data_IF_350645089841
#
_entry.id   IF_350645089841
#
_cell.length_a   1.000
_cell.length_b   1.000
_cell.length_c   1.000
_cell.angle_alpha   90.00
_cell.angle_beta   90.00
_cell.angle_gamma   90.00
#
_symmetry.space_group_name_H-M   'P 1'
#
loop_
_entity.id
_entity.type
_entity.pdbx_description
1 polymer ?
#
# COMPACT_ATOMS: atom_id res chain seq x y z
N UNK A 1 13.58 44.90 -14.37
CA UNK A 1 14.52 45.13 -12.86
C UNK A 1 14.28 43.66 -12.10
N UNK A 2 15.41 43.25 -12.14
CA UNK A 2 15.57 41.81 -11.67
C UNK A 2 15.42 41.84 -9.94
N UNK A 3 14.92 40.94 -9.21
CA UNK A 3 14.84 41.30 -7.80
C UNK A 3 15.60 40.79 -7.12
N UNK A 4 16.21 42.12 -6.36
CA UNK A 4 17.72 41.50 -5.48
C UNK A 4 17.82 40.39 -4.34
N UNK A 5 16.65 39.73 -4.24
CA UNK A 5 16.18 38.78 -3.13
C UNK A 5 16.07 37.30 -3.56
N UNK A 6 16.51 36.63 -3.09
CA UNK A 6 15.33 35.43 -3.11
C UNK A 6 14.84 34.36 -2.01
N UNK A 7 13.92 33.53 -2.07
CA UNK A 7 13.30 32.75 -0.75
C UNK A 7 14.43 31.41 -0.90
N UNK A 8 14.31 31.29 -0.02
CA UNK A 8 15.91 29.89 0.15
C UNK A 8 15.56 29.06 1.19
N UNK A 9 15.24 29.35 2.61
CA UNK A 9 14.68 28.41 3.42
C UNK A 9 13.41 28.62 4.32
N UNK A 10 12.97 27.53 3.93
CA UNK A 10 11.37 27.26 5.27
C UNK A 10 12.04 26.24 5.91
N UNK A 11 11.65 27.31 7.34
CA UNK A 11 11.81 26.36 8.83
C UNK A 11 10.38 25.74 9.02
N UNK A 12 10.21 25.05 9.39
CA UNK A 12 9.15 23.92 9.84
C UNK A 12 9.06 23.33 11.37
N UNK A 13 9.69 23.51 12.04
CA UNK A 13 9.28 22.98 13.91
C UNK A 13 8.79 23.36 14.35
N UNK A 14 7.98 24.47 14.02
CA UNK A 14 6.39 24.74 14.15
C UNK A 14 5.87 24.86 13.47
N UNK A 15 5.41 24.20 12.13
CA UNK A 15 4.69 23.56 11.81
C UNK A 15 4.32 21.91 12.14
N UNK A 16 2.76 21.89 12.51
CA UNK A 16 2.21 21.38 12.49
C UNK A 16 1.36 20.18 11.56
N UNK A 17 1.45 19.08 11.61
CA UNK A 17 0.78 18.60 9.93
C UNK A 17 -0.03 16.92 10.85
N UNK A 18 -1.32 16.87 10.42
CA UNK A 18 -1.87 15.92 11.08
C UNK A 18 -2.81 14.91 10.04
N UNK A 19 -2.29 13.87 9.27
CA UNK A 19 -3.40 13.22 8.62
C UNK A 19 -4.50 12.82 9.12
N UNK A 20 -5.63 12.87 8.50
CA UNK A 20 -6.96 12.43 8.54
C UNK A 20 -6.79 11.31 8.26
N UNK A 21 -8.05 9.91 8.67
CA UNK A 21 -8.08 8.82 7.84
C UNK A 21 -8.37 8.70 6.33
N UNK A 22 -7.99 7.69 5.80
CA UNK A 22 -8.42 7.90 4.10
C UNK A 22 -9.35 7.08 4.04
N UNK A 23 -9.78 8.34 3.44
CA UNK A 23 -11.57 7.74 2.86
C UNK A 23 -11.42 6.96 1.46
N UNK A 24 -11.56 5.89 1.21
CA UNK A 24 -12.02 5.39 0.20
C UNK A 24 -13.77 5.39 -0.44
N UNK A 25 -13.71 5.43 -1.90
CA UNK A 25 -14.74 4.95 -2.47
C UNK A 25 -14.22 4.47 -4.12
N UNK A 26 -15.45 3.63 -4.60
CA UNK A 26 -15.49 2.88 -5.41
C UNK A 26 -14.71 1.83 -5.14
N UNK A 27 -14.58 1.14 -3.83
CA UNK A 27 -13.60 0.09 -3.86
C UNK A 27 -14.19 -1.19 -3.83
N UNK A 28 -13.75 -1.79 -4.96
CA UNK A 28 -14.36 -2.86 -5.62
C UNK A 28 -13.23 -4.32 -5.62
N UNK A 29 -13.75 -5.36 -5.04
CA UNK A 29 -13.33 -6.12 -5.10
C UNK A 29 -13.22 -7.07 -6.35
N UNK A 30 -12.20 -7.23 -6.98
CA UNK A 30 -11.94 -7.51 -8.67
C UNK A 30 -11.94 -9.24 -8.43
N UNK A 31 -12.40 -9.72 -7.23
CA UNK A 31 -12.39 -10.71 -7.35
C UNK A 31 -11.33 -11.42 -6.62
N UNK A 32 -11.86 -13.12 -6.11
CA UNK A 32 -10.13 -13.83 -5.44
C UNK A 32 -10.16 -14.77 -6.79
N UNK A 33 -8.64 -15.03 -7.28
CA UNK A 33 -7.87 -15.50 -8.06
C UNK A 33 -7.35 -16.86 -7.32
N UNK A 34 -7.81 -18.04 -7.47
CA UNK A 34 -6.91 -18.78 -6.75
C UNK A 34 -5.69 -19.53 -7.47
N UNK A 35 -4.72 -19.51 -7.09
CA UNK A 35 -3.46 -20.11 -7.68
C UNK A 35 -2.61 -21.37 -6.88
N UNK A 36 -2.72 -22.10 -7.79
CA UNK A 36 -1.50 -23.34 -7.13
C UNK A 36 0.15 -22.86 -7.11
N UNK A 37 0.27 -23.11 -6.12
CA UNK A 37 1.61 -23.05 -5.93
C UNK A 37 2.54 -23.39 -5.76
N UNK A 38 2.02 -25.03 -5.74
CA UNK A 38 2.80 -26.41 -5.22
C UNK A 38 2.34 -27.93 -5.31
N UNK A 39 2.33 -28.39 -6.06
CA UNK A 39 2.16 -30.02 -6.27
C UNK A 39 2.75 -30.92 -6.10
N UNK A 40 2.60 -32.20 -5.17
CA UNK A 40 3.47 -33.31 -5.27
C UNK A 40 2.34 -34.18 -5.43
N UNK A 41 3.06 -35.56 -5.83
CA UNK A 41 1.97 -36.69 -6.31
C UNK A 41 2.78 -37.87 -5.04
N UNK A 42 2.31 -38.56 -4.88
CA UNK A 42 2.46 -39.74 -4.03
C UNK A 42 1.76 -40.52 -4.56
N UNK A 43 2.24 -42.02 -4.65
CA UNK A 43 2.35 -43.17 -5.16
C UNK A 43 2.08 -44.61 -3.97
N UNK A 44 1.10 -44.90 -4.09
CA UNK A 44 1.27 -46.34 -3.26
C UNK A 44 1.11 -47.37 -3.87
N UNK A 45 2.11 -48.07 -4.36
CA UNK A 45 2.00 -49.35 -5.02
C UNK A 45 2.19 -50.72 -4.04
N UNK A 46 1.48 -50.34 -2.90
CA UNK A 46 1.74 -51.39 -2.24
C UNK A 46 -0.12 -51.79 -1.44
N UNK A 47 -0.03 -52.82 -1.03
CA UNK A 47 -1.36 -53.58 -0.50
C UNK A 47 -1.89 -53.29 0.76
N UNK A 48 -1.32 -51.70 1.70
CA UNK A 48 -1.82 -51.10 2.75
C UNK A 48 -1.28 -49.88 2.50
N UNK A 49 -2.27 -48.58 3.45
CA UNK A 49 -1.96 -47.31 3.40
C UNK A 49 -0.71 -46.98 3.62
N UNK A 50 -0.43 -45.89 3.02
CA UNK A 50 1.58 -44.82 3.60
C UNK A 50 0.73 -43.92 3.85
N UNK A 51 1.46 -43.61 4.87
CA UNK A 51 1.62 -42.07 5.42
C UNK A 51 2.85 -41.09 4.70
N UNK A 52 2.79 -40.01 4.33
CA UNK A 52 3.43 -39.25 3.82
C UNK A 52 3.74 -37.70 4.09
N UNK A 53 5.34 -37.40 4.41
CA UNK A 53 4.90 -35.79 4.66
C UNK A 53 4.88 -35.04 3.90
N UNK A 54 4.01 -33.88 4.00
CA UNK A 54 3.83 -32.39 3.02
C UNK A 54 4.26 -31.42 3.63
N UNK A 55 5.69 -30.97 3.55
CA UNK A 55 6.41 -29.69 4.37
C UNK A 55 6.75 -28.72 2.85
N UNK A 56 6.41 -27.69 2.90
CA UNK A 56 7.00 -26.43 2.17
C UNK A 56 7.00 -25.41 3.22
N UNK A 57 7.87 -24.52 2.54
CA UNK A 57 7.60 -23.28 2.90
C UNK A 57 7.81 -21.82 1.23
N UNK A 58 7.22 -21.02 1.33
CA UNK A 58 6.88 -20.17 -0.02
C UNK A 58 6.71 -18.89 0.78
N UNK A 59 7.39 -18.01 0.19
CA UNK A 59 7.40 -16.24 -0.22
C UNK A 59 6.21 -15.96 -1.14
N UNK A 60 4.82 -15.16 -0.79
CA UNK A 60 4.35 -14.23 -1.09
C UNK A 60 4.55 -12.77 -1.47
N UNK A 61 4.19 -11.96 -2.78
CA UNK A 61 4.48 -10.32 -2.52
C UNK A 61 3.11 -9.91 -2.47
N UNK A 62 2.35 -9.56 -1.18
CA UNK A 62 1.68 -8.33 -1.91
C UNK A 62 2.20 -7.08 -1.86
N UNK A 63 1.26 -6.21 -2.63
CA UNK A 63 1.19 -4.84 -3.58
C UNK A 63 0.04 -3.89 -3.50
N UNK A 64 0.47 -2.57 -2.95
CA UNK A 64 0.02 -1.89 -3.18
C UNK A 64 0.61 -0.43 -3.96
N UNK A 65 -0.42 0.05 -4.58
CA UNK A 65 0.20 1.06 -5.91
C UNK A 65 -1.46 2.26 -5.79
N UNK A 66 -0.25 3.39 -6.03
CA UNK A 66 -0.83 4.67 -5.73
C UNK A 66 -0.87 5.15 -7.19
N UNK A 67 -1.67 6.03 -7.87
CA UNK A 67 -1.50 7.00 -8.76
C UNK A 67 -2.24 8.55 -8.39
N UNK A 68 -1.32 9.50 -7.66
CA UNK A 68 -2.19 10.66 -7.23
C UNK A 68 -2.03 11.59 -8.34
N UNK A 69 -3.64 12.20 -8.10
CA UNK A 69 -3.92 12.87 -9.33
C UNK A 69 -4.13 14.28 -8.35
N UNK A 70 -4.18 14.37 -7.09
CA UNK A 70 -4.38 15.89 -6.75
C UNK A 70 -3.29 15.34 -5.50
N UNK A 71 -2.89 16.51 -4.83
CA UNK A 71 -1.65 16.51 -4.04
C UNK A 71 -0.80 17.76 -3.43
N UNK A 72 -0.24 17.80 -2.35
CA UNK A 72 0.79 19.17 -2.15
C UNK A 72 2.05 18.03 -1.91
N UNK A 73 2.57 19.40 -1.45
CA UNK A 73 4.70 19.47 -1.59
C UNK A 73 4.80 20.37 -0.34
N UNK A 74 5.59 19.41 0.56
CA UNK A 74 6.25 20.59 1.64
C UNK A 74 7.84 20.07 1.37
N UNK A 75 8.38 21.20 1.06
CA UNK A 75 9.99 20.98 0.87
C UNK A 75 10.45 19.95 -0.23
N UNK A 76 9.56 19.31 -1.27
CA UNK A 76 9.70 18.77 -2.09
C UNK A 76 9.60 17.39 -2.17
N UNK A 77 8.90 17.38 -0.66
CA UNK A 77 8.33 15.71 -0.26
C UNK A 77 6.73 15.67 -0.49
N UNK A 78 6.36 14.75 -0.96
CA UNK A 78 5.04 14.45 -0.58
C UNK A 78 4.52 13.57 0.36
N UNK A 79 3.59 14.20 1.41
CA UNK A 79 3.47 13.41 2.68
C UNK A 79 1.79 12.63 2.48
N UNK A 80 2.26 11.45 2.04
CA UNK A 80 0.84 10.69 1.89
C UNK A 80 0.99 9.49 2.49
N UNK A 81 -0.19 9.18 3.31
CA UNK A 81 -0.23 8.04 4.44
C UNK A 81 -1.74 7.04 3.75
N UNK A 82 -1.80 6.25 3.50
CA UNK A 82 -2.78 5.31 3.38
C UNK A 82 -3.24 4.04 3.78
N UNK A 83 -4.22 3.82 4.71
CA UNK A 83 -4.54 2.40 5.12
C UNK A 83 -4.91 1.04 4.82
N UNK A 84 -4.37 -0.01 4.71
CA UNK A 84 -5.24 -1.07 4.00
C UNK A 84 -6.57 -0.93 4.09
N UNK A 85 -7.36 -0.94 3.08
CA UNK A 85 -8.82 -1.09 3.06
C UNK A 85 -9.03 -2.48 3.58
N UNK A 86 -10.19 -2.65 4.55
CA UNK A 86 -10.91 -3.94 5.52
C UNK A 86 -9.52 -4.56 6.31
N UNK A 87 -10.77 -4.83 7.56
CA UNK A 87 -9.85 -5.06 8.99
C UNK A 87 -9.19 -6.44 8.43
N UNK A 88 -9.82 -7.37 7.42
CA UNK A 88 -9.67 -8.50 7.34
C UNK A 88 -8.15 -8.71 6.62
N UNK A 89 -7.36 -7.94 5.75
CA UNK A 89 -6.02 -7.83 5.37
C UNK A 89 -5.29 -8.04 6.34
N UNK A 90 -5.41 -7.09 7.57
CA UNK A 90 -4.70 -7.16 8.61
C UNK A 90 -4.70 -8.44 9.67
N UNK A 91 -5.42 -9.04 9.56
CA UNK A 91 -5.57 -9.85 10.40
C UNK A 91 -5.01 -11.45 9.71
N UNK A 92 -4.85 -11.46 8.72
CA UNK A 92 -4.64 -13.00 7.87
C UNK A 92 -3.55 -12.75 7.18
N UNK A 93 -2.89 -11.48 6.27
CA UNK A 93 -1.72 -12.33 5.89
C UNK A 93 -0.28 -10.64 6.48
N UNK A 94 -0.42 -10.25 7.70
CA UNK A 94 0.65 -10.00 8.01
C UNK A 94 0.95 -8.48 7.55
N UNK A 95 0.17 -7.80 7.12
CA UNK A 95 0.32 -6.55 6.29
C UNK A 95 0.64 -5.76 7.01
N UNK A 96 1.66 -4.52 6.74
CA UNK A 96 1.63 -3.33 8.00
C UNK A 96 0.15 -2.74 7.28
N UNK A 97 -0.69 -2.45 8.30
CA UNK A 97 -1.82 -1.84 8.68
C UNK A 97 -1.50 0.00 7.83
N UNK A 98 -0.82 0.39 7.74
CA UNK A 98 -0.45 1.33 7.60
C UNK A 98 1.02 2.11 6.72
N UNK A 99 0.95 2.47 5.11
CA UNK A 99 1.73 2.68 4.13
C UNK A 99 2.31 4.08 3.78
N UNK A 100 3.09 3.93 3.86
CA UNK A 100 3.78 6.05 3.90
C UNK A 100 4.49 6.11 2.30
N UNK A 101 3.65 6.99 1.46
CA UNK A 101 5.00 7.04 0.12
C UNK A 101 4.78 8.54 0.68
N UNK A 102 6.07 9.04 0.95
CA UNK A 102 6.67 10.14 1.07
C UNK A 102 7.22 10.55 0.00
N UNK A 103 7.74 10.19 -0.96
CA UNK A 103 8.43 10.13 -2.88
C UNK A 103 7.44 10.99 -3.68
N UNK A 104 7.46 11.67 -4.45
CA UNK A 104 6.24 12.01 -5.55
C UNK A 104 6.39 10.80 -6.75
N UNK A 105 7.40 10.13 -6.94
CA UNK A 105 7.34 9.35 -7.64
C UNK A 105 7.12 7.41 -7.18
N UNK A 106 6.97 8.19 -5.65
CA UNK A 106 6.91 6.53 -5.72
C UNK A 106 5.24 6.23 -5.18
N UNK A 107 5.15 5.34 -6.31
CA UNK A 107 3.65 4.93 -6.78
C UNK A 107 3.40 3.86 -6.70
N UNK A 108 4.67 2.29 -5.79
CA UNK A 108 4.03 1.36 -5.38
C UNK A 108 4.54 0.82 -4.54
N UNK A 109 4.56 0.11 -3.18
CA UNK A 109 5.20 -0.30 -2.54
C UNK A 109 5.10 -1.92 -2.49
N UNK A 110 5.27 -2.95 -2.15
CA UNK A 110 5.24 -4.24 -2.09
C UNK A 110 5.56 -4.91 -0.49
N UNK A 111 5.37 -6.08 -0.31
CA UNK A 111 6.05 -6.61 1.16
C UNK A 111 5.40 -8.52 1.31
N UNK A 112 6.43 -9.13 1.56
CA UNK A 112 6.72 -9.81 1.63
C UNK A 112 6.15 -11.00 2.19
N UNK A 113 5.12 -11.56 2.26
CA UNK A 113 4.54 -12.71 3.58
C UNK A 113 4.81 -14.01 2.87
N UNK A 114 5.88 -14.76 4.36
CA UNK A 114 6.23 -16.37 4.06
C UNK A 114 4.95 -17.30 4.96
N UNK A 115 5.22 -18.29 3.68
CA UNK A 115 3.71 -18.93 4.07
C UNK A 115 4.26 -20.66 4.49
N UNK A 116 4.15 -21.30 5.23
CA UNK A 116 4.82 -22.40 5.64
C UNK A 116 3.61 -23.18 5.83
N UNK A 117 3.69 -25.07 5.20
CA UNK A 117 2.86 -26.22 5.35
C UNK A 117 3.39 -27.19 5.83
N UNK A 118 2.62 -27.86 7.21
CA UNK A 118 3.31 -28.84 7.80
C UNK A 118 1.99 -29.69 7.71
N UNK A 119 1.87 -30.86 6.52
CA UNK A 119 0.56 -31.43 6.94
C UNK A 119 1.03 -33.09 6.78
N UNK A 120 0.12 -34.20 6.98
CA UNK A 120 0.62 -35.28 6.63
C UNK A 120 -0.86 -35.90 5.34
N UNK A 121 -0.50 -36.53 4.44
CA UNK A 121 -0.84 -37.17 3.47
C UNK A 121 -1.07 -38.12 3.47
N UNK A 122 -2.34 -38.84 3.89
CA UNK A 122 -2.39 -40.32 3.94
C UNK A 122 -2.69 -41.21 1.92
N UNK A 123 -1.98 -42.42 1.98
CA UNK A 123 -2.56 -42.44 0.42
C UNK A 123 -2.86 -44.01 0.31
N UNK A 124 -3.90 -44.23 0.27
CA UNK A 124 -4.11 -45.92 -0.24
C UNK A 124 -3.92 -46.57 -0.86
N UNK A 125 -3.89 -48.11 -1.22
CA UNK A 125 -3.22 -48.99 -1.62
C UNK A 125 -3.17 -49.07 -2.56
N UNK A 126 -2.47 -49.16 -3.98
CA UNK A 126 -3.17 -49.07 -5.54
C UNK A 126 -3.23 -47.47 -6.13
N UNK A 127 -3.23 -46.48 -5.32
CA UNK A 127 -3.61 -45.08 -5.32
C UNK A 127 -2.58 -43.81 -5.95
N UNK A 128 -2.26 -43.03 -6.46
CA UNK A 128 -2.12 -42.03 -6.57
C UNK A 128 -2.58 -40.46 -5.56
N UNK A 129 -2.63 -40.21 -4.86
CA UNK A 129 -2.49 -38.79 -4.33
C UNK A 129 -1.72 -37.35 -4.75
N UNK A 130 -2.75 -36.19 -5.23
CA UNK A 130 -1.95 -35.01 -5.87
C UNK A 130 -2.08 -34.13 -4.43
N UNK A 131 -1.10 -34.11 -3.57
CA UNK A 131 -1.20 -32.70 -2.86
C UNK A 131 -1.31 -31.31 -3.64
N UNK A 132 -1.85 -30.33 -4.03
CA UNK A 132 -2.01 -29.08 -4.16
C UNK A 132 -2.12 -27.87 -3.35
N UNK A 133 -0.92 -27.19 -2.74
CA UNK A 133 -1.03 -25.96 -1.97
C UNK A 133 -1.87 -24.95 -3.24
N UNK A 134 -3.13 -24.47 -2.63
CA UNK A 134 -3.47 -23.09 -3.42
C UNK A 134 -3.84 -21.96 -2.06
N UNK A 135 -3.41 -21.15 -3.02
CA UNK A 135 -3.45 -19.19 -2.24
C UNK A 135 -4.81 -19.17 -3.26
N UNK A 136 -5.30 -17.96 -2.67
CA UNK A 136 -6.44 -16.77 -3.07
C UNK A 136 -6.02 -15.76 -2.61
N UNK A 137 -5.51 -14.87 -3.58
CA UNK A 137 -4.97 -13.48 -3.86
C UNK A 137 -6.48 -12.96 -4.54
N UNK A 138 -7.07 -11.64 -3.62
CA UNK A 138 -8.13 -10.83 -3.68
C UNK A 138 -7.18 -9.48 -4.06
N UNK A 139 -7.71 -8.74 -5.37
CA UNK A 139 -7.39 -7.37 -5.97
C UNK A 139 -8.63 -6.58 -5.26
N UNK A 140 -8.53 -5.30 -4.83
CA UNK A 140 -9.14 -3.90 -4.78
C UNK A 140 -8.52 -3.10 -5.61
N UNK A 141 -9.38 -2.35 -5.96
CA UNK A 141 -9.05 -1.11 -6.75
C UNK A 141 -9.98 -0.09 -6.60
N UNK A 142 -9.30 1.45 -6.19
CA UNK A 142 -10.48 2.00 -6.46
C UNK A 142 -10.24 3.42 -6.12
N UNK A 143 -10.64 4.79 -5.45
CA UNK A 143 -10.19 6.22 -5.24
C UNK A 143 -9.87 6.45 -3.97
N UNK A 144 -9.02 7.01 -3.56
CA UNK A 144 -8.78 7.53 -2.05
C UNK A 144 -8.89 9.01 -1.87
N UNK A 145 -9.15 9.67 -0.91
CA UNK A 145 -9.08 10.85 -0.42
C UNK A 145 -8.81 11.13 0.70
N UNK A 146 -7.58 12.02 0.88
CA UNK A 146 -6.77 11.88 2.16
C UNK A 146 -7.04 13.81 2.50
N UNK A 147 -7.22 13.81 3.83
CA UNK A 147 -7.36 15.36 4.41
C UNK A 147 -5.72 15.36 5.31
N UNK A 148 -4.79 16.52 4.72
CA UNK A 148 -4.27 17.15 5.69
C UNK A 148 -4.34 17.69 6.51
N UNK A 149 -4.24 18.26 7.83
CA UNK A 149 -4.96 19.65 8.70
C UNK A 149 -3.10 19.98 9.38
N UNK A 150 -3.27 21.36 8.46
CA UNK A 150 -1.85 21.99 8.51
C UNK A 150 -1.94 23.24 9.78
N UNK A 151 -1.19 23.18 10.35
CA UNK A 151 -1.14 24.88 11.62
C UNK A 151 0.04 25.16 11.52
N UNK A 152 0.16 26.71 12.91
CA UNK A 152 1.65 26.87 13.63
C UNK A 152 1.88 28.02 12.34
N UNK A 153 3.17 27.83 12.95
CA UNK A 153 3.83 29.00 12.03
C UNK A 153 5.23 28.04 11.28
N UNK A 154 5.39 28.78 10.35
CA UNK A 154 6.67 28.61 8.86
C UNK A 154 7.13 29.77 9.01
N UNK A 155 8.80 29.28 9.08
CA UNK A 155 9.58 30.73 9.21
C UNK A 155 10.62 30.79 7.61
N UNK A 156 10.05 31.78 6.65
CA UNK A 156 10.84 32.09 5.63
C UNK A 156 12.16 32.80 5.73
N UNK A 157 13.30 32.14 5.33
CA UNK A 157 14.38 33.30 5.26
C UNK A 157 14.55 33.97 3.91
N UNK A 158 14.14 35.28 3.63
CA UNK A 158 14.68 36.29 2.71
C UNK A 158 16.09 36.23 2.73
N UNK A 159 16.91 35.78 1.34
CA UNK A 159 18.13 35.75 1.37
C UNK A 159 18.98 37.00 0.14
N UNK A 160 19.73 37.80 0.20
CA UNK A 160 20.34 38.51 -0.86
C UNK A 160 20.73 37.90 -2.23
N UNK A 161 20.37 37.75 -3.20
CA UNK A 161 20.76 36.69 -4.34
C UNK A 161 22.05 36.81 -4.92
N UNK A 162 22.80 38.03 -4.97
CA UNK A 162 24.69 38.20 -4.77
C UNK A 162 25.12 36.96 -4.00
N UNK A 163 24.95 37.22 -2.70
CA UNK A 163 25.84 36.11 -1.86
C UNK A 163 25.01 35.32 -0.78
N UNK A 164 23.75 35.34 -1.14
CA UNK A 164 22.91 34.15 -0.29
C UNK A 164 22.91 34.73 1.79
N UNK A 165 23.65 36.13 1.51
CA UNK A 165 23.56 36.67 2.95
C UNK A 165 21.77 36.72 3.31
N UNK A 166 21.71 36.24 5.18
CA UNK A 166 20.12 36.02 5.12
C UNK A 166 19.92 37.71 5.44
N UNK A 167 18.98 38.08 5.20
CA UNK A 167 18.17 39.57 5.05
C UNK A 167 17.67 39.81 6.24
N UNK A 168 16.03 38.86 6.15
CA UNK A 168 15.28 39.06 7.17
C UNK A 168 14.64 37.37 7.19
N UNK A 169 14.55 37.28 8.25
CA UNK A 169 13.69 36.18 8.72
C UNK A 169 12.34 36.28 9.06
N UNK A 170 11.17 35.67 8.11
CA UNK A 170 9.71 36.00 8.73
C UNK A 170 9.27 35.06 8.98
N UNK A 171 8.60 35.13 10.27
CA UNK A 171 7.66 33.74 10.58
C UNK A 171 6.16 34.13 10.75
N UNK A 172 5.63 33.18 10.00
CA UNK A 172 4.02 33.77 9.65
C UNK A 172 3.31 32.14 10.50
N UNK A 173 2.00 32.61 10.72
CA UNK A 173 1.12 31.51 10.35
C UNK A 173 0.48 30.96 9.23
N UNK A 174 0.49 29.73 9.17
CA UNK A 174 0.18 29.15 7.71
C UNK A 174 -1.21 29.17 7.33
N UNK A 175 -2.42 29.63 8.47
CA UNK A 175 -3.72 29.62 8.25
C UNK A 175 -3.81 31.00 7.16
N UNK A 176 -3.12 32.01 8.22
CA UNK A 176 -2.82 33.43 7.30
C UNK A 176 -2.43 33.37 6.03
N UNK A 177 -1.03 32.81 5.40
CA UNK A 177 -0.30 32.44 4.36
C UNK A 177 -1.28 32.00 3.54
N UNK A 178 -2.21 31.54 4.11
CA UNK A 178 -3.36 30.13 2.92
C UNK A 178 -4.87 30.83 2.58
N UNK A 179 -4.97 32.02 3.80
CA UNK A 179 -6.20 32.74 3.48
C UNK A 179 -5.98 34.18 2.82
N UNK A 180 -4.68 34.85 3.11
CA UNK A 180 -4.44 36.03 1.95
C UNK A 180 -4.47 35.19 0.93
N UNK A 181 -3.59 34.61 0.83
CA UNK A 181 -3.57 33.32 -1.14
C UNK A 181 -5.03 33.31 -1.36
N UNK A 182 -5.85 32.73 -1.18
CA UNK A 182 -7.02 31.54 -1.49
C UNK A 182 -8.02 32.72 -1.57
N UNK A 183 -8.19 34.04 -1.05
CA UNK A 183 -9.28 35.47 -1.10
C UNK A 183 -8.60 36.17 -2.26
N UNK A 184 -7.78 35.89 -2.44
CA UNK A 184 -6.76 36.95 -4.38
C UNK A 184 -7.36 36.08 -5.18
N UNK A 185 -8.06 36.85 -6.23
CA UNK A 185 -8.63 36.83 -7.69
C UNK A 185 -7.50 35.94 -8.58
N UNK A 186 -6.22 35.94 -7.94
CA UNK A 186 -5.34 35.68 -9.13
C UNK A 186 -4.70 33.76 -8.47
N UNK A 187 -5.56 33.46 -7.33
CA UNK A 187 -6.02 32.25 -6.75
C UNK A 187 -5.97 31.08 -7.80
N UNK A 188 -5.51 29.93 -8.04
CA UNK A 188 -5.62 29.21 -9.00
C UNK A 188 -6.61 28.16 -8.66
N UNK A 189 -7.92 27.91 -9.35
CA UNK A 189 -8.85 26.91 -9.07
C UNK A 189 -8.68 25.42 -8.96
N UNK A 190 -7.70 25.19 -8.84
CA UNK A 190 -7.26 23.96 -8.44
C UNK A 190 -6.73 24.01 -7.16
N UNK A 191 -6.04 25.04 -6.61
CA UNK A 191 -5.63 25.44 -5.09
C UNK A 191 -7.12 25.64 -4.57
N UNK A 192 -8.05 26.08 -5.55
CA UNK A 192 -8.86 26.67 -4.39
C UNK A 192 -9.82 24.81 -4.23
N UNK A 193 -9.97 24.36 -4.64
CA UNK A 193 -10.70 22.94 -4.65
C UNK A 193 -10.19 21.81 -4.01
N UNK A 194 -8.24 22.04 -3.79
CA UNK A 194 -7.86 21.07 -2.71
C UNK A 194 -7.53 21.70 -1.38
N UNK A 195 -7.52 23.18 -0.75
CA UNK A 195 -7.25 23.92 -0.12
C UNK A 195 -8.14 24.63 0.80
N UNK A 196 -8.74 24.48 1.87
CA UNK A 196 -9.94 25.41 2.62
C UNK A 196 -9.20 25.20 4.03
N UNK A 197 -9.88 26.57 4.28
CA UNK A 197 -9.38 26.99 5.65
C UNK A 197 -10.53 26.51 6.56
N UNK A 198 -10.61 26.29 7.78
CA UNK A 198 -11.40 25.50 8.57
C UNK A 198 -11.26 26.36 9.89
N UNK A 199 -12.16 27.49 9.93
CA UNK A 199 -12.30 28.54 11.20
C UNK A 199 -10.85 29.12 10.84
N UNK A 200 -10.35 29.95 11.76
CA UNK A 200 -9.11 30.35 12.63
C UNK A 200 -8.31 29.78 12.86
N UNK A 201 -7.97 28.04 12.66
CA UNK A 201 -6.80 28.26 13.11
C UNK A 201 -5.98 26.97 12.22
N UNK A 202 -7.10 26.10 10.89
CA UNK A 202 -6.50 25.25 10.61
C UNK A 202 -6.96 25.24 8.75
N UNK A 203 -5.62 24.84 8.19
CA UNK A 203 -5.49 24.61 7.05
C UNK A 203 -6.05 23.29 6.67
N UNK A 204 -6.84 22.92 5.92
CA UNK A 204 -7.04 21.30 5.28
C UNK A 204 -6.79 21.31 3.73
N UNK A 205 -5.62 20.35 3.47
CA UNK A 205 -5.93 20.14 2.15
C UNK A 205 -5.74 18.69 1.67
N UNK A 206 -6.63 18.79 0.85
CA UNK A 206 -7.29 17.34 0.62
C UNK A 206 -6.76 16.92 -1.04
N UNK A 207 -5.50 15.40 -0.42
CA UNK A 207 -4.91 14.79 -1.38
C UNK A 207 -6.19 13.47 -2.31
N UNK A 208 -5.81 13.37 -3.40
CA UNK A 208 -6.96 12.22 -4.03
C UNK A 208 -6.15 11.45 -5.38
N UNK A 209 -6.68 10.36 -4.98
CA UNK A 209 -6.00 10.13 -6.96
C UNK A 209 -6.59 8.42 -6.57
N UNK A 210 -6.30 7.20 -7.35
CA UNK A 210 -6.40 6.21 -7.08
C UNK A 210 -5.87 5.11 -6.79
N UNK A 211 -6.33 4.52 -6.20
CA UNK A 211 -5.13 3.13 -5.05
C UNK A 211 -5.65 1.46 -6.07
N UNK A 212 -4.76 1.17 -5.71
CA UNK A 212 -4.85 -0.64 -5.99
C UNK A 212 -4.12 -1.70 -4.85
N UNK A 213 -4.45 -2.80 -4.47
CA UNK A 213 -4.05 -3.09 -3.75
C UNK A 213 -4.29 -4.79 -4.12
N UNK A 214 -3.11 -5.85 -3.70
CA UNK A 214 -2.95 -6.79 -3.55
C UNK A 214 -2.62 -7.83 -2.94
N UNK A 215 -3.98 -8.36 -2.12
CA UNK A 215 -3.15 -9.44 -0.65
C UNK A 215 -3.43 -10.55 -0.79
N UNK A 216 -2.29 -11.72 -0.84
CA UNK A 216 -2.74 -13.55 -0.34
C UNK A 216 -3.52 -13.72 1.05
N UNK A 217 -4.71 -13.45 0.84
CA UNK A 217 -5.44 -14.14 2.33
C UNK A 217 -6.05 -15.27 2.82
N UNK A 218 -5.85 -16.01 1.91
CA UNK A 218 -6.05 -17.60 2.46
C UNK A 218 -5.27 -18.83 2.04
N UNK A 219 -4.88 -19.38 2.24
CA UNK A 219 -4.07 -21.19 2.03
C UNK A 219 -5.00 -22.14 2.45
N UNK A 220 -5.02 -22.76 1.16
CA UNK A 220 -5.37 -24.80 1.73
C UNK A 220 -4.67 -25.82 1.29
N UNK A 221 -4.59 -26.72 1.44
CA UNK A 221 -4.50 -27.74 0.51
C UNK A 221 -5.36 -28.82 -0.49
N UNK A 222 -5.50 -28.78 -1.36
CA UNK A 222 -6.03 -29.31 -1.74
C UNK A 222 -5.72 -31.03 -2.33
N UNK A 223 -6.23 -32.17 -1.74
CA UNK A 223 -6.29 -33.64 -1.99
C UNK A 223 -6.86 -33.97 -3.14
N UNK A 224 -6.33 -34.33 -4.53
CA UNK A 224 -6.76 -35.49 -5.44
C UNK A 224 -6.46 -36.99 -5.63
N UNK A 225 -6.97 -37.86 -5.08
CA UNK A 225 -6.84 -38.79 -5.11
C UNK A 225 -7.28 -39.77 -6.40
N UNK A 226 -6.62 -40.74 -7.29
CA UNK A 226 -6.64 -41.45 -8.80
C UNK A 226 -6.20 -42.86 -8.28
N UNK A 227 -6.75 -44.12 -9.04
CA UNK A 227 -6.40 -45.37 -8.96
C UNK A 227 -5.17 -45.35 -10.12
N UNK A 228 -4.16 -46.32 -9.58
CA UNK A 228 -3.26 -46.61 -10.30
C UNK A 228 -3.84 -47.43 -11.48
N UNK A 229 -3.53 -46.82 -12.90
CA UNK A 229 -4.25 -47.61 -14.24
C UNK A 229 -3.23 -48.77 -14.07
N UNK A 230 -4.03 -49.91 -14.91
CA UNK A 230 -3.60 -51.30 -14.97
C UNK A 230 -1.98 -51.42 -15.93
N UNK A 231 -1.70 -50.55 -16.34
CA UNK A 231 -0.77 -50.77 -17.24
C UNK A 231 0.90 -49.93 -16.20
N UNK A 232 0.52 -49.43 -15.42
CA UNK A 232 1.27 -49.48 -14.37
C UNK A 232 1.78 -50.49 -13.12
N UNK A 233 0.65 -51.27 -12.78
CA UNK A 233 0.94 -52.68 -12.45
C UNK A 233 1.95 -53.41 -12.76
N UNK A 234 2.35 -53.15 -14.05
CA UNK A 234 3.06 -54.21 -14.77
C UNK A 234 4.32 -54.14 -14.68
N UNK A 235 4.80 -53.19 -14.70
CA UNK A 235 6.01 -52.74 -14.98
C UNK A 235 7.31 -53.15 -13.59
N UNK A 236 6.59 -53.29 -11.81
CA UNK A 236 7.24 -54.28 -10.97
C UNK A 236 7.15 -55.33 -10.04
N UNK A 237 6.75 -56.20 -11.59
CA UNK A 237 6.95 -57.49 -11.14
C UNK A 237 8.81 -58.33 -11.57
#
# INVERSE_FOLDING_TARGET
MYPLFKLSFTNRRKLVIRHEEPQYSQLNCQGARPFTLFKSIYTNNTDRPQEYSFKTERTTESLCSVMREQGYLIGGETELTLKTPCEIAELKAGFKHEMNFNNVNENAKSELLSWSVDSTVVVPAHYKTEASIIIEEMNYSGTYSVVSVLSGLVTISIRRRKDSALVLPLTMNIVEIFRDYLETRSARKDIKAAAMIDGAKFVRLISKGTCSFQFALKQRIDLKEETIGDKEKMMVD
#
